data_IF_321002748121
#
_entry.id   IF_321002748121
#
_cell.length_a   1.000
_cell.length_b   1.000
_cell.length_c   1.000
_cell.angle_alpha   90.00
_cell.angle_beta   90.00
_cell.angle_gamma   90.00
#
_symmetry.space_group_name_H-M   'P 1'
#
loop_
_entity.id
_entity.type
_entity.pdbx_description
1 polymer ?
#
# COMPACT_ATOMS: atom_id res chain seq x y z
N UNK A 1 -19.25 -8.24 40.57
CA UNK A 1 -18.37 -9.02 39.84
C UNK A 1 -17.78 -8.27 38.16
N UNK A 2 -16.37 -8.55 37.97
CA UNK A 2 -15.98 -8.28 36.47
C UNK A 2 -16.27 -9.46 35.39
N UNK A 3 -17.13 -9.14 34.71
CA UNK A 3 -17.22 -9.65 33.54
C UNK A 3 -15.94 -9.35 32.26
N UNK A 4 -15.12 -9.80 31.93
CA UNK A 4 -14.66 -9.16 31.20
C UNK A 4 -14.71 -9.06 29.85
N UNK A 5 -15.05 -8.02 28.85
CA UNK A 5 -15.55 -8.50 27.65
C UNK A 5 -14.60 -9.12 26.63
N UNK A 6 -15.36 -10.16 26.43
CA UNK A 6 -13.65 -11.34 25.66
C UNK A 6 -13.70 -10.57 24.02
N UNK A 7 -12.68 -10.20 24.23
CA UNK A 7 -12.49 -9.28 22.73
C UNK A 7 -11.90 -10.99 21.99
N UNK A 8 -12.96 -11.38 21.15
CA UNK A 8 -12.59 -11.49 19.87
C UNK A 8 -12.38 -10.82 18.73
N UNK A 9 -11.25 -10.97 17.98
CA UNK A 9 -11.14 -10.31 17.53
C UNK A 9 -10.93 -10.99 16.13
N UNK A 10 -11.91 -11.03 15.30
CA UNK A 10 -13.11 -11.83 14.58
C UNK A 10 -11.93 -12.04 13.22
N UNK A 11 -11.11 -11.41 12.83
CA UNK A 11 -10.27 -10.70 11.75
C UNK A 11 -9.21 -10.96 11.69
N UNK A 12 -8.60 -11.43 12.05
CA UNK A 12 -7.51 -12.27 11.15
C UNK A 12 -8.18 -12.90 9.93
N UNK A 13 -8.05 -12.47 8.50
CA UNK A 13 -8.84 -12.98 7.91
C UNK A 13 -7.62 -13.71 7.18
N UNK A 14 -7.20 -14.96 7.24
CA UNK A 14 -6.26 -15.42 6.20
C UNK A 14 -5.69 -15.14 5.29
N UNK A 15 -4.62 -14.34 4.94
CA UNK A 15 -3.80 -13.79 3.69
C UNK A 15 -3.50 -15.12 2.55
N UNK A 16 -4.63 -14.88 1.74
CA UNK A 16 -4.00 -15.46 0.57
C UNK A 16 -3.19 -14.82 -0.03
N UNK A 17 -1.92 -14.64 -0.51
CA UNK A 17 -0.85 -14.24 -0.87
C UNK A 17 -1.38 -14.68 -2.18
N UNK A 18 -1.63 -13.64 -3.15
CA UNK A 18 -2.17 -14.10 -4.40
C UNK A 18 -0.28 -14.64 -5.35
N UNK A 19 -0.22 -15.55 -5.41
CA UNK A 19 1.06 -15.58 -6.46
C UNK A 19 1.14 -15.11 -8.13
N UNK A 20 1.28 -13.99 -7.63
CA UNK A 20 0.11 -13.28 -8.85
C UNK A 20 2.37 -12.94 -9.38
N UNK A 21 2.44 -13.70 -10.30
CA UNK A 21 4.12 -13.76 -10.84
C UNK A 21 3.66 -12.68 -11.90
N UNK A 22 3.67 -11.22 -12.27
CA UNK A 22 3.78 -10.56 -13.04
C UNK A 22 4.49 -10.53 -14.34
N UNK A 23 3.75 -10.40 -15.30
CA UNK A 23 4.61 -10.52 -16.19
C UNK A 23 6.23 -9.40 -16.55
N UNK A 24 7.39 -10.04 -16.88
CA UNK A 24 8.36 -9.11 -16.93
C UNK A 24 8.29 -7.81 -17.12
N UNK A 25 7.95 -7.70 -18.05
CA UNK A 25 7.44 -5.80 -18.76
C UNK A 25 6.97 -5.10 -17.85
N UNK A 26 5.75 -6.09 -17.38
CA UNK A 26 5.17 -4.89 -16.37
C UNK A 26 5.88 -5.07 -15.20
N UNK A 27 6.88 -5.51 -14.71
CA UNK A 27 7.70 -5.69 -13.49
C UNK A 27 8.22 -4.61 -13.66
N UNK A 28 9.01 -4.61 -14.99
CA UNK A 28 9.95 -3.53 -15.22
C UNK A 28 9.06 -2.10 -15.26
N UNK A 29 8.18 -2.20 -15.43
CA UNK A 29 7.69 -0.97 -15.61
C UNK A 29 7.09 -0.70 -14.46
N UNK A 30 6.93 -1.18 -13.25
CA UNK A 30 6.51 -0.65 -11.99
C UNK A 30 7.59 -0.33 -11.72
N UNK A 31 8.89 -1.01 -11.68
CA UNK A 31 9.94 -0.46 -10.77
C UNK A 31 10.52 1.06 -11.19
N UNK A 32 10.04 0.99 -12.82
CA UNK A 32 10.85 2.48 -12.59
C UNK A 32 9.62 3.21 -12.39
N UNK A 33 8.36 2.52 -12.45
CA UNK A 33 7.42 3.96 -11.65
C UNK A 33 7.54 3.99 -10.24
N UNK A 34 7.89 2.95 -9.22
CA UNK A 34 8.07 3.10 -8.00
C UNK A 34 9.34 4.01 -7.47
N UNK A 35 10.49 3.57 -8.78
CA UNK A 35 11.91 4.84 -8.50
C UNK A 35 11.68 6.50 -8.84
N UNK A 36 10.42 6.75 -9.44
CA UNK A 36 9.48 8.16 -9.78
C UNK A 36 9.33 8.59 -8.34
N UNK A 37 8.34 7.43 -8.64
CA UNK A 37 7.51 8.16 -6.95
C UNK A 37 7.91 8.20 -6.03
N UNK A 38 8.81 7.05 -5.74
CA UNK A 38 10.21 7.35 -4.48
C UNK A 38 10.47 8.73 -4.21
N UNK A 39 11.43 9.06 -5.89
CA UNK A 39 12.43 10.70 -5.78
C UNK A 39 11.09 11.56 -5.53
N UNK A 40 9.90 11.49 -5.78
CA UNK A 40 8.82 12.25 -5.48
C UNK A 40 9.01 12.33 -3.78
N UNK A 41 8.89 11.03 -3.44
CA UNK A 41 8.64 11.04 -1.75
C UNK A 41 10.34 11.56 -0.83
N UNK A 42 10.98 11.54 -1.43
CA UNK A 42 12.52 11.82 -1.40
C UNK A 42 12.46 13.16 -0.82
N UNK A 43 12.14 13.76 -2.23
CA UNK A 43 12.27 15.21 -2.59
C UNK A 43 11.41 16.26 -1.77
N UNK A 44 10.17 15.65 -1.85
CA UNK A 44 9.63 16.31 -0.37
C UNK A 44 9.04 15.70 1.30
N UNK A 45 10.19 14.95 1.24
CA UNK A 45 9.80 14.05 2.92
C UNK A 45 9.02 13.89 3.07
N UNK A 46 8.00 13.60 1.98
CA UNK A 46 6.46 12.99 2.34
C UNK A 46 6.77 11.71 3.54
N UNK A 47 5.68 12.05 4.25
CA UNK A 47 5.22 10.61 5.07
C UNK A 47 4.04 9.86 4.72
N UNK A 48 4.09 9.10 4.50
CA UNK A 48 3.77 7.44 3.70
C UNK A 48 2.40 7.65 4.88
N UNK A 49 2.53 6.40 5.35
CA UNK A 49 1.94 5.71 6.32
C UNK A 49 0.57 6.46 7.04
N UNK A 50 1.33 8.30 7.45
CA UNK A 50 -0.36 8.75 8.30
C UNK A 50 -1.71 8.93 7.61
N UNK A 51 -1.64 8.98 6.18
CA UNK A 51 -2.68 8.93 5.67
C UNK A 51 -3.24 7.84 5.18
N UNK A 52 -2.55 6.64 5.53
CA UNK A 52 -3.62 5.06 5.34
C UNK A 52 -4.28 4.97 6.69
N UNK A 53 -3.35 5.92 7.86
CA UNK A 53 -3.64 5.01 8.74
C UNK A 53 -5.37 5.51 8.98
N UNK A 54 -5.61 6.81 8.76
CA UNK A 54 -6.69 7.19 8.92
C UNK A 54 -7.73 6.19 8.29
N UNK A 55 -7.44 5.67 7.35
CA UNK A 55 -8.59 4.49 6.68
C UNK A 55 -8.11 2.91 6.90
N UNK A 56 -6.81 2.91 7.65
CA UNK A 56 -6.46 1.33 8.85
C UNK A 56 -7.63 1.33 10.04
N UNK A 57 -8.13 1.41 10.45
CA UNK A 57 -8.66 1.78 11.70
C UNK A 57 -8.38 0.84 12.57
N UNK A 58 -8.29 -0.58 12.08
CA UNK A 58 -8.19 -1.87 12.35
C UNK A 58 -6.70 -2.36 12.75
N UNK A 59 -5.71 -1.38 12.32
CA UNK A 59 -4.86 -1.65 11.93
C UNK A 59 -4.12 -2.99 11.16
N UNK A 60 -4.83 -3.89 10.18
CA UNK A 60 -4.49 -4.58 9.42
C UNK A 60 -3.23 -4.74 8.39
N UNK A 61 -3.48 -3.55 8.09
CA UNK A 61 -1.90 -3.60 6.62
C UNK A 61 -2.77 -3.37 5.77
N UNK A 62 -4.06 -3.19 5.56
CA UNK A 62 -4.49 -3.03 4.08
C UNK A 62 -5.81 -1.77 4.18
N UNK A 63 -5.89 -1.39 3.14
CA UNK A 63 -7.10 -0.61 2.29
C UNK A 63 -7.57 -0.91 1.12
N UNK A 64 -8.92 -0.51 0.79
CA UNK A 64 -9.71 -0.88 -0.64
C UNK A 64 -8.82 0.13 -1.37
N UNK A 65 -8.93 -0.81 -2.67
CA UNK A 65 -8.27 0.05 -4.05
C UNK A 65 -8.95 1.55 -4.20
N UNK A 66 -10.27 1.79 -3.74
CA UNK A 66 -10.20 3.40 -4.14
C UNK A 66 -9.61 4.08 -2.86
N UNK A 67 -9.03 3.51 -1.72
CA UNK A 67 -8.78 4.41 -0.13
C UNK A 67 -7.15 4.31 -0.71
N UNK A 68 -6.94 3.34 -0.96
CA UNK A 68 -5.01 3.79 -1.71
C UNK A 68 -5.32 4.48 -2.65
N UNK A 69 -5.70 4.47 -3.69
CA UNK A 69 -5.64 5.35 -4.73
C UNK A 69 -5.76 6.74 -4.48
N UNK A 70 -6.99 7.17 -3.34
CA UNK A 70 -7.36 8.70 -3.33
C UNK A 70 -5.94 9.24 -1.89
N UNK A 71 -5.60 8.36 -1.19
CA UNK A 71 -3.89 8.55 -0.49
C UNK A 71 -3.38 9.17 -1.57
N UNK A 72 -2.80 8.38 -2.41
CA UNK A 72 -1.60 8.40 -3.68
C UNK A 72 -1.92 9.64 -4.33
N UNK A 73 -3.71 10.25 -4.72
CA UNK A 73 -3.96 11.59 -4.96
C UNK A 73 -3.76 12.79 -3.95
N UNK A 74 -3.63 12.58 -2.90
CA UNK A 74 -3.77 13.12 -1.52
C UNK A 74 -2.14 14.05 -1.12
N UNK A 75 -1.43 12.75 -1.78
CA UNK A 75 0.26 12.64 -1.81
C UNK A 75 0.62 13.45 -2.68
N UNK A 76 0.00 13.71 -3.54
CA UNK A 76 0.54 14.20 -5.13
C UNK A 76 1.39 13.19 -6.06
N UNK A 77 0.80 11.70 -5.44
CA UNK A 77 1.48 10.77 -6.27
C UNK A 77 0.53 10.20 -7.60
N UNK A 78 -0.45 10.09 -7.14
CA UNK A 78 -1.40 9.46 -8.37
C UNK A 78 -1.42 10.32 -9.92
N UNK A 79 -1.16 11.69 -9.81
CA UNK A 79 -0.61 11.93 -11.21
C UNK A 79 0.04 12.43 -11.57
N UNK A 80 1.59 11.54 -11.29
CA UNK A 80 2.86 11.06 -11.68
C UNK A 80 2.40 10.17 -12.38
N UNK A 81 1.03 8.14 -12.23
CA UNK A 81 1.18 7.24 -12.98
C UNK A 81 0.09 7.84 -14.00
N UNK A 82 -0.09 6.84 -15.52
CA UNK A 82 -0.96 6.27 -16.12
C UNK A 82 -2.03 5.67 -15.59
N UNK A 83 -3.00 5.12 -16.52
CA UNK A 83 -3.78 4.03 -16.80
C UNK A 83 -3.07 2.67 -16.26
N UNK A 84 -1.96 2.64 -17.24
CA UNK A 84 -1.71 1.45 -17.03
C UNK A 84 -0.67 0.94 -16.17
N UNK A 85 -0.09 1.94 -15.57
CA UNK A 85 0.56 2.07 -14.39
C UNK A 85 0.03 1.58 -12.81
N UNK A 86 -1.09 2.29 -12.97
CA UNK A 86 -2.12 2.16 -11.38
C UNK A 86 -2.63 0.65 -12.04
N UNK A 87 -3.21 0.07 -13.21
CA UNK A 87 -3.51 -0.74 -12.59
C UNK A 87 -2.51 -2.28 -12.25
N UNK A 88 -1.41 -1.82 -12.75
CA UNK A 88 -0.50 -2.41 -12.43
C UNK A 88 0.45 -2.95 -11.07
N UNK A 89 0.06 -1.18 -10.55
CA UNK A 89 0.53 -1.03 -9.16
C UNK A 89 -0.58 -1.64 -7.96
N UNK A 90 -1.96 -1.33 -8.75
CA UNK A 90 -2.91 -2.44 -7.97
C UNK A 90 -2.57 -3.72 -8.15
N UNK A 91 -2.67 -4.26 -9.22
CA UNK A 91 -1.88 -6.13 -8.90
C UNK A 91 -0.75 -6.11 -8.22
N UNK A 92 0.28 -5.36 -8.18
CA UNK A 92 1.56 -5.93 -7.31
C UNK A 92 1.36 -6.06 -6.04
N UNK A 93 0.44 -5.21 -5.35
CA UNK A 93 0.33 -4.93 -3.87
C UNK A 93 -0.87 -5.25 -3.49
N UNK A 94 -2.11 -6.36 -4.36
CA UNK A 94 -3.00 -6.64 -4.34
C UNK A 94 -3.26 -7.84 -3.31
N UNK A 95 -4.25 -8.08 -2.24
CA UNK A 95 -4.44 -8.89 -1.33
C UNK A 95 -6.23 -9.40 -1.24
N UNK A 96 -5.83 -10.39 -1.38
CA UNK A 96 -7.37 -11.26 -0.84
C UNK A 96 -8.20 -10.84 0.39
N UNK A 97 -8.59 -10.62 0.96
CA UNK A 97 -9.48 -10.38 2.15
C UNK A 97 -10.93 -10.73 1.83
N UNK A 98 -11.34 -11.73 2.51
CA UNK A 98 -12.63 -12.40 2.77
C UNK A 98 -13.20 -12.14 1.12
N UNK A 99 -12.60 -12.63 0.38
CA UNK A 99 -13.37 -12.49 -1.22
C UNK A 99 -13.33 -10.84 -2.11
N UNK A 100 -12.79 -10.07 -1.08
CA UNK A 100 -12.63 -8.78 -1.95
C UNK A 100 -11.07 -8.36 -2.12
N UNK A 101 -10.50 -7.39 -2.81
CA UNK A 101 -9.39 -7.13 -3.64
C UNK A 101 -9.37 -5.87 -2.52
N UNK A 102 -8.34 -5.92 -1.93
CA UNK A 102 -7.54 -4.94 -1.13
C UNK A 102 -6.47 -4.21 -1.20
N UNK A 103 -5.34 -3.36 -1.24
CA UNK A 103 -3.91 -3.23 -1.07
C UNK A 103 -3.52 -3.62 0.28
N UNK A 104 -2.17 -4.02 0.39
CA UNK A 104 -1.24 -4.33 0.89
C UNK A 104 -0.33 -2.87 1.09
N UNK A 105 -0.82 -1.85 1.66
CA UNK A 105 -0.11 -0.40 1.71
C UNK A 105 1.52 -0.47 2.73
N UNK A 106 1.09 -1.51 3.36
CA UNK A 106 2.66 -1.44 4.63
C UNK A 106 3.36 -1.84 3.15
N UNK A 107 3.60 -2.98 2.61
CA UNK A 107 4.65 -3.13 1.73
C UNK A 107 5.12 -2.39 0.64
N UNK A 108 4.10 -1.22 0.06
CA UNK A 108 4.05 -0.41 -0.80
C UNK A 108 4.62 0.95 -0.12
N UNK A 109 4.71 1.15 1.18
CA UNK A 109 5.08 2.00 1.65
C UNK A 109 6.86 1.48 2.21
N UNK A 110 6.77 0.68 2.53
CA UNK A 110 8.04 -0.21 2.73
C UNK A 110 8.57 -0.09 1.48
N UNK A 111 8.45 -0.33 0.76
CA UNK A 111 9.52 -0.36 -0.83
C UNK A 111 9.90 1.01 -0.99
N UNK A 112 8.40 2.10 -0.96
CA UNK A 112 8.66 2.90 -1.28
C UNK A 112 10.10 4.05 -0.43
N UNK A 113 10.01 3.61 1.02
CA UNK A 113 10.43 4.24 1.61
C UNK A 113 12.47 3.86 1.66
N UNK A 114 12.46 2.68 1.58
CA UNK A 114 13.71 2.06 1.36
C UNK A 114 14.16 2.81 -0.09
N UNK A 115 13.35 3.05 -1.15
CA UNK A 115 14.11 3.46 -2.60
C UNK A 115 14.11 4.72 -2.71
N UNK A 116 13.59 5.44 -1.78
CA UNK A 116 13.69 6.89 -0.94
C UNK A 116 15.15 7.24 -0.75
N UNK A 117 15.92 6.09 0.64
CA UNK A 117 16.71 6.50 1.13
C UNK A 117 16.40 6.74 2.61
N UNK A 118 15.20 6.01 2.90
CA UNK A 118 14.64 6.47 4.36
C UNK A 118 14.81 5.59 5.01
N UNK A 119 15.85 5.88 6.25
CA UNK A 119 16.53 4.70 7.34
C UNK A 119 15.30 4.54 8.37
N UNK A 120 14.79 3.50 8.53
CA UNK A 120 13.73 3.28 9.71
C UNK A 120 12.47 4.41 9.10
N UNK A 121 11.90 4.43 7.90
CA UNK A 121 10.92 5.13 7.85
C UNK A 121 10.47 5.97 7.66
N UNK A 122 11.03 7.20 8.03
CA UNK A 122 11.49 8.24 8.58
C UNK A 122 11.58 9.20 7.16
N UNK A 123 11.70 10.33 6.86
CA UNK A 123 11.77 11.31 6.22
C UNK A 123 12.40 12.51 6.22
#
# INVERSE_FOLDING_TARGET
>A
EKNPLVHNDPYQVQKEASEIRMDPDKEDRVKQLLEKLAYRVHSRRLQLFPLFEDFDRIHNGYVSQNQFLRVLNDLGLLPMTNGFEKENLLEKYRVKIGGRDDIDYISFCDQLNALAGFENGLP
#
